data_IF_334416094484
#
_entry.id   IF_334416094484
#
_cell.length_a   1.000
_cell.length_b   1.000
_cell.length_c   1.000
_cell.angle_alpha   90.00
_cell.angle_beta   90.00
_cell.angle_gamma   90.00
#
_symmetry.space_group_name_H-M   'P 1'
#
loop_
_entity.id
_entity.type
_entity.pdbx_description
1 polymer ?
#
# COMPACT_ATOMS: atom_id res chain seq x y z
N UNK A 1 2.74 -27.37 -20.56
CA UNK A 1 3.68 -26.31 -20.25
C UNK A 1 4.74 -26.50 -18.89
N UNK A 2 5.71 -26.63 -19.80
CA UNK A 2 6.99 -26.61 -18.11
C UNK A 2 6.55 -25.10 -17.23
N UNK A 3 5.77 -25.61 -15.83
CA UNK A 3 5.22 -24.52 -15.74
C UNK A 3 6.21 -24.00 -14.72
N UNK A 4 7.25 -22.67 -15.03
CA UNK A 4 8.16 -22.05 -14.54
C UNK A 4 7.57 -20.79 -13.39
N UNK A 5 8.29 -20.48 -12.44
CA UNK A 5 7.65 -19.69 -11.93
C UNK A 5 7.28 -17.83 -12.23
N UNK A 6 8.41 -17.79 -13.52
CA UNK A 6 8.16 -16.49 -14.12
C UNK A 6 6.88 -16.50 -15.07
N UNK A 7 6.40 -17.80 -15.64
CA UNK A 7 4.98 -18.47 -16.26
C UNK A 7 4.00 -17.59 -15.75
N UNK A 8 4.22 -18.55 -14.21
CA UNK A 8 3.01 -18.78 -13.23
C UNK A 8 2.69 -16.58 -12.76
N UNK A 9 3.97 -16.05 -12.64
CA UNK A 9 3.71 -14.54 -12.01
C UNK A 9 3.12 -13.61 -12.92
N UNK A 10 3.85 -14.07 -14.41
CA UNK A 10 2.95 -13.40 -15.62
C UNK A 10 1.73 -13.67 -15.74
N UNK A 11 1.42 -14.84 -15.66
CA UNK A 11 -0.06 -14.71 -15.76
C UNK A 11 -1.04 -14.57 -14.96
N UNK A 12 -0.47 -14.63 -13.34
CA UNK A 12 -1.05 -13.38 -12.22
C UNK A 12 -1.47 -12.13 -12.73
N UNK A 13 -0.36 -11.85 -13.26
CA UNK A 13 -0.14 -9.93 -13.51
C UNK A 13 -1.56 -9.85 -14.46
N UNK A 14 -1.40 -10.75 -15.72
CA UNK A 14 -1.96 -10.09 -16.46
C UNK A 14 -3.54 -10.28 -16.27
N UNK A 15 -3.96 -11.59 -15.85
CA UNK A 15 -4.87 -11.66 -15.26
C UNK A 15 -5.68 -10.45 -14.03
N UNK A 16 -4.54 -10.44 -13.50
CA UNK A 16 -4.80 -9.22 -12.31
C UNK A 16 -5.79 -7.89 -12.86
N UNK A 17 -4.62 -7.53 -14.20
CA UNK A 17 -5.05 -6.33 -14.76
C UNK A 17 -6.42 -6.09 -15.81
N UNK A 18 -6.40 -7.64 -16.27
CA UNK A 18 -7.63 -7.74 -17.15
C UNK A 18 -9.15 -7.83 -16.02
N UNK A 19 -8.61 -8.72 -15.47
CA UNK A 19 -9.75 -8.75 -14.09
C UNK A 19 -10.58 -7.40 -13.57
N UNK A 20 -9.48 -6.28 -13.16
CA UNK A 20 -9.15 -5.07 -13.04
C UNK A 20 -10.06 -4.24 -13.99
N UNK A 21 -10.04 -4.77 -15.11
CA UNK A 21 -10.42 -4.15 -16.44
C UNK A 21 -12.10 -4.10 -16.65
N UNK A 22 -12.20 -4.97 -16.38
CA UNK A 22 -13.85 -5.93 -16.41
C UNK A 22 -14.32 -5.43 -15.23
N UNK A 23 -14.07 -5.31 -13.98
CA UNK A 23 -14.72 -4.65 -12.61
C UNK A 23 -14.74 -3.39 -13.18
N UNK A 24 -13.68 -2.52 -13.21
CA UNK A 24 -14.01 -1.23 -12.98
C UNK A 24 -14.91 -0.78 -14.95
N UNK A 25 -15.12 -1.56 -15.41
CA UNK A 25 -15.94 -1.13 -16.82
C UNK A 25 -17.39 -1.38 -16.26
N UNK A 26 -17.32 -2.85 -15.65
CA UNK A 26 -18.76 -2.85 -14.72
C UNK A 26 -19.26 -1.76 -13.95
N UNK A 27 -18.49 -1.50 -12.84
CA UNK A 27 -19.01 -0.58 -11.78
C UNK A 27 -19.10 0.87 -12.15
N UNK A 28 -18.29 1.10 -13.18
CA UNK A 28 -18.09 2.45 -13.89
C UNK A 28 -19.17 3.04 -14.55
N UNK A 29 -19.64 1.88 -15.33
CA UNK A 29 -20.60 1.92 -16.36
C UNK A 29 -22.26 2.17 -15.31
N UNK A 30 -22.53 1.12 -14.50
CA UNK A 30 -23.32 1.13 -13.76
C UNK A 30 -23.54 2.29 -12.69
N UNK A 31 -22.31 2.87 -12.22
CA UNK A 31 -22.66 3.64 -11.07
C UNK A 31 -22.53 5.42 -11.91
N UNK A 32 -22.10 5.23 -13.34
CA UNK A 32 -21.83 6.16 -13.89
C UNK A 32 -20.77 7.66 -13.54
N UNK A 33 -19.84 6.61 -13.15
CA UNK A 33 -18.87 7.29 -12.05
C UNK A 33 -17.65 6.42 -12.79
N UNK A 34 -16.38 6.80 -12.40
CA UNK A 34 -15.16 6.16 -12.35
C UNK A 34 -15.11 5.43 -10.98
N UNK A 35 -15.30 3.74 -10.91
CA UNK A 35 -14.81 2.93 -9.49
C UNK A 35 -13.72 2.26 -9.24
N UNK A 36 -13.10 2.49 -8.89
CA UNK A 36 -12.31 1.36 -8.49
C UNK A 36 -12.51 0.35 -8.00
N UNK A 37 -12.10 -0.74 -8.30
CA UNK A 37 -12.88 -1.95 -7.29
C UNK A 37 -11.70 -2.76 -6.40
N UNK A 38 -12.12 -3.22 -5.47
CA UNK A 38 -11.05 -3.93 -5.22
C UNK A 38 -10.26 -3.64 -3.44
N UNK A 39 -9.44 -3.80 -2.88
CA UNK A 39 -9.03 -3.21 -2.27
C UNK A 39 -7.58 -2.25 -2.09
N UNK A 40 -7.20 -2.68 -3.28
CA UNK A 40 -5.57 -1.76 -3.74
C UNK A 40 -5.94 -0.77 -4.66
N UNK A 41 -5.30 0.38 -4.81
CA UNK A 41 -5.55 1.65 -5.54
C UNK A 41 -5.28 1.50 -6.90
N UNK A 42 -4.21 0.59 -6.73
CA UNK A 42 -3.29 0.10 -8.58
C UNK A 42 -4.92 -0.58 -9.45
N UNK A 43 -4.26 -0.04 -10.82
CA UNK A 43 -4.93 -1.20 -12.06
C UNK A 43 -5.06 -2.40 -12.00
N UNK A 44 -4.98 -2.71 -11.02
CA UNK A 44 -4.94 -4.65 -10.88
C UNK A 44 -6.28 -5.18 -9.73
N UNK A 45 -6.48 -6.69 -9.74
CA UNK A 45 -7.32 -6.62 -8.95
C UNK A 45 -6.70 -8.00 -8.45
N UNK A 46 -6.18 -8.49 -7.58
CA UNK A 46 -5.11 -9.92 -7.00
C UNK A 46 -6.27 -11.14 -6.86
N UNK A 47 -7.20 -10.94 -6.73
CA UNK A 47 -8.81 -11.93 -6.47
C UNK A 47 -8.78 -12.26 -8.19
N UNK A 48 -8.68 -11.74 -9.01
CA UNK A 48 -8.89 -12.40 -10.39
C UNK A 48 -7.30 -12.90 -10.93
N UNK A 49 -6.29 -12.60 -10.57
CA UNK A 49 -4.86 -13.17 -10.86
C UNK A 49 -5.08 -14.65 -10.56
N UNK A 50 -5.75 -14.44 -8.68
CA UNK A 50 -5.46 -15.77 -8.31
C UNK A 50 -6.58 -16.63 -8.79
N UNK A 51 -7.73 -16.33 -9.25
CA UNK A 51 -8.79 -16.57 -9.61
C UNK A 51 -8.35 -17.22 -11.21
N UNK A 52 -8.16 -16.96 -12.21
CA UNK A 52 -7.69 -17.72 -13.05
C UNK A 52 -6.62 -18.73 -12.92
N UNK A 53 -5.24 -18.67 -12.21
CA UNK A 53 -4.51 -19.42 -12.04
C UNK A 53 -5.05 -20.63 -11.41
N UNK A 54 -6.27 -20.74 -10.54
CA UNK A 54 -6.47 -21.86 -9.50
C UNK A 54 -7.83 -22.30 -10.61
N UNK A 55 -8.03 -21.69 -11.48
CA UNK A 55 -9.13 -22.03 -12.83
C UNK A 55 -7.95 -22.59 -13.93
N UNK A 56 -6.98 -22.43 -14.02
CA UNK A 56 -6.27 -23.45 -15.14
C UNK A 56 -5.99 -24.48 -14.49
N UNK A 57 -5.36 -24.45 -13.29
CA UNK A 57 -5.09 -25.78 -12.40
C UNK A 57 -6.11 -26.58 -12.49
N UNK A 58 -7.47 -26.21 -12.45
CA UNK A 58 -8.70 -27.24 -12.05
C UNK A 58 -9.48 -27.53 -13.66
N UNK A 59 -9.09 -26.61 -14.52
CA UNK A 59 -9.52 -26.84 -15.74
C UNK A 59 -8.20 -28.07 -16.05
N UNK A 60 -7.07 -27.98 -16.56
CA UNK A 60 -5.78 -28.90 -16.47
C UNK A 60 -6.42 -30.34 -15.46
N UNK A 61 -6.77 -30.00 -14.12
CA UNK A 61 -7.22 -31.45 -13.73
C UNK A 61 -8.17 -32.46 -13.95
N UNK A 62 -9.36 -31.62 -14.59
CA UNK A 62 -10.56 -31.96 -14.99
C UNK A 62 -10.71 -32.02 -16.55
N UNK A 63 -9.21 -32.11 -17.05
CA UNK A 63 -9.44 -32.46 -18.84
C UNK A 63 -10.23 -33.77 -18.97
N UNK A 64 -10.98 -33.64 -20.37
CA UNK A 64 -12.19 -34.83 -20.14
C UNK A 64 -12.84 -34.96 -19.54
N UNK A 65 -13.27 -34.43 -18.03
CA UNK A 65 -14.22 -34.45 -17.57
C UNK A 65 -15.47 -34.43 -17.78
N UNK A 66 -16.87 -34.69 -17.47
CA UNK A 66 -18.11 -34.24 -17.60
C UNK A 66 -18.26 -32.71 -17.04
N UNK A 67 -19.12 -31.98 -18.18
CA UNK A 67 -19.38 -30.69 -18.07
C UNK A 67 -20.15 -30.69 -16.76
N UNK A 68 -20.58 -30.98 -16.02
CA UNK A 68 -21.50 -30.78 -14.38
C UNK A 68 -20.00 -31.00 -13.62
N UNK A 69 -19.03 -31.87 -13.32
CA UNK A 69 -18.03 -32.19 -12.50
C UNK A 69 -17.29 -30.98 -12.82
N UNK A 70 -17.26 -30.21 -13.79
CA UNK A 70 -16.37 -28.85 -14.31
C UNK A 70 -17.28 -28.03 -13.64
N UNK A 71 -18.49 -27.78 -13.73
CA UNK A 71 -19.62 -26.98 -12.83
C UNK A 71 -19.02 -26.74 -11.61
N UNK A 72 -19.69 -27.94 -11.14
CA UNK A 72 -19.22 -27.93 -9.70
C UNK A 72 -17.63 -27.71 -9.06
N UNK A 73 -16.65 -28.14 -9.74
CA UNK A 73 -15.19 -27.62 -9.61
C UNK A 73 -15.07 -25.87 -9.22
N UNK A 74 -15.33 -25.70 -10.43
CA UNK A 74 -15.77 -23.96 -10.55
C UNK A 74 -16.46 -23.35 -9.66
N UNK A 75 -17.60 -24.10 -9.31
CA UNK A 75 -18.53 -23.30 -7.91
C UNK A 75 -17.74 -23.15 -6.87
N UNK A 76 -16.75 -24.16 -6.36
CA UNK A 76 -16.43 -24.02 -5.10
C UNK A 76 -14.73 -23.11 -5.65
N UNK A 77 -14.30 -23.13 -6.77
CA UNK A 77 -12.89 -22.74 -6.64
C UNK A 77 -13.37 -20.58 -6.68
N UNK A 78 -14.32 -20.57 -7.12
CA UNK A 78 -15.27 -18.66 -7.77
C UNK A 78 -15.58 -18.82 -6.12
N UNK A 79 -16.75 -19.41 -6.01
CA UNK A 79 -17.22 -18.98 -4.31
C UNK A 79 -16.49 -19.26 -3.48
N UNK A 80 -15.55 -20.12 -3.26
CA UNK A 80 -14.53 -19.98 -2.24
C UNK A 80 -13.57 -19.34 -2.19
N UNK A 81 -12.95 -18.87 -3.45
CA UNK A 81 -12.14 -17.73 -2.97
C UNK A 81 -12.87 -16.19 -2.90
N UNK A 82 -14.26 -15.99 -3.49
CA UNK A 82 -14.93 -14.90 -3.14
C UNK A 82 -14.76 -14.91 -1.62
N UNK A 83 -15.34 -15.54 -1.13
CA UNK A 83 -15.85 -15.85 0.20
C UNK A 83 -14.58 -15.87 1.21
N UNK A 84 -13.90 -16.50 1.28
CA UNK A 84 -12.15 -16.71 1.28
C UNK A 84 -11.99 -14.84 1.35
N UNK A 85 -11.64 -14.01 0.08
CA UNK A 85 -11.21 -12.73 -0.32
C UNK A 85 -12.04 -12.00 0.79
N UNK A 86 -13.68 -12.21 0.66
CA UNK A 86 -14.68 -11.24 1.29
C UNK A 86 -14.12 -10.92 3.24
N UNK A 87 -13.72 -11.91 3.30
CA UNK A 87 -13.88 -12.62 4.63
C UNK A 87 -12.36 -11.99 5.31
N UNK A 88 -11.40 -12.56 4.82
CA UNK A 88 -10.10 -11.51 4.91
C UNK A 88 -10.09 -10.33 4.50
N UNK A 89 -10.71 -9.67 3.91
CA UNK A 89 -10.67 -8.21 4.01
C UNK A 89 -12.01 -7.44 5.13
N UNK A 90 -12.64 -8.13 5.11
CA UNK A 90 -13.22 -7.68 6.40
C UNK A 90 -12.93 -7.57 7.75
N UNK A 91 -12.40 -8.81 7.74
CA UNK A 91 -11.33 -9.42 9.31
C UNK A 91 -10.28 -8.92 9.11
N UNK A 92 -9.60 -8.20 8.26
CA UNK A 92 -8.11 -7.50 8.16
C UNK A 92 -7.77 -6.05 8.19
N UNK A 93 -9.07 -5.64 7.26
CA UNK A 93 -8.62 -3.83 6.45
C UNK A 93 -10.16 -3.64 7.04
N UNK A 94 -11.24 -4.13 7.88
CA UNK A 94 -12.50 -3.87 8.46
C UNK A 94 -13.22 -2.94 7.17
N UNK A 95 -12.82 -3.80 5.95
CA UNK A 95 -13.59 -2.99 4.88
C UNK A 95 -14.42 -4.58 4.11
N UNK A 96 -15.59 -3.38 3.29
CA UNK A 96 -16.50 -4.67 2.50
C UNK A 96 -16.16 -4.58 1.12
N UNK A 97 -15.47 -5.38 0.83
CA UNK A 97 -15.21 -5.36 -0.86
C UNK A 97 -16.48 -4.87 -2.14
N UNK A 98 -17.88 -5.76 -1.19
CA UNK A 98 -18.88 -6.01 -2.49
C UNK A 98 -19.44 -6.27 -1.41
N UNK A 99 -21.52 -6.26 -1.18
CA UNK A 99 -22.25 -6.77 -0.22
C UNK A 99 -23.57 -7.45 -1.26
N UNK A 100 -23.97 -8.31 -0.78
CA UNK A 100 -25.35 -9.09 -1.55
C UNK A 100 -25.90 -9.77 -0.25
N UNK A 101 -26.27 -8.67 0.53
CA UNK A 101 -27.04 -8.81 1.89
C UNK A 101 -28.77 -8.82 1.41
N UNK A 102 -28.44 -8.14 0.05
CA UNK A 102 -29.84 -7.47 -0.74
C UNK A 102 -30.30 -8.89 -1.39
N UNK A 103 -29.52 -10.13 -1.78
CA UNK A 103 -29.64 -11.04 -2.63
C UNK A 103 -30.20 -12.38 -1.89
N UNK A 104 -31.25 -13.01 -2.44
CA UNK A 104 -31.65 -14.10 -2.04
C UNK A 104 -30.83 -15.81 -2.07
N UNK A 105 -30.69 -16.18 -1.17
CA UNK A 105 -29.07 -17.29 -0.85
C UNK A 105 -28.06 -16.07 -0.84
N UNK A 106 -27.60 -15.50 0.38
CA UNK A 106 -26.64 -14.97 0.75
C UNK A 106 -26.33 -15.63 1.79
N UNK A 107 -24.89 -15.66 1.85
CA UNK A 107 -23.91 -16.02 3.14
C UNK A 107 -23.25 -14.64 3.58
N UNK A 108 -24.00 -13.95 5.01
CA UNK A 108 -23.54 -12.89 5.34
C UNK A 108 -23.11 -11.83 4.64
N UNK A 109 -23.93 -11.72 3.87
CA UNK A 109 -23.72 -10.93 1.81
C UNK A 109 -22.55 -10.99 1.68
N UNK A 110 -21.62 -12.11 1.67
CA UNK A 110 -20.40 -11.89 1.02
C UNK A 110 -20.24 -13.13 -0.13
N UNK A 111 -21.38 -13.45 -0.10
CA UNK A 111 -21.52 -14.32 -1.31
C UNK A 111 -22.96 -14.53 -1.92
N UNK A 112 -23.47 -14.87 -2.56
CA UNK A 112 -25.17 -15.41 -3.04
C UNK A 112 -24.93 -16.53 -4.09
N UNK A 113 -25.97 -17.09 -4.34
CA UNK A 113 -26.32 -18.29 -5.76
C UNK A 113 -26.26 -17.44 -6.94
N UNK A 114 -26.79 -16.22 -6.84
CA UNK A 114 -27.23 -15.62 -8.10
C UNK A 114 -25.88 -15.25 -8.64
N UNK A 115 -24.54 -14.73 -7.67
CA UNK A 115 -23.09 -14.21 -8.48
C UNK A 115 -22.66 -15.79 -8.55
N UNK A 116 -22.58 -16.97 -7.88
CA UNK A 116 -21.96 -17.81 -7.93
C UNK A 116 -22.27 -18.41 -9.23
N UNK A 117 -23.62 -18.42 -9.49
CA UNK A 117 -24.04 -19.00 -11.16
C UNK A 117 -23.18 -18.12 -12.14
N UNK A 118 -23.30 -16.71 -11.92
CA UNK A 118 -22.69 -15.68 -13.30
C UNK A 118 -20.99 -16.40 -13.15
N UNK A 119 -20.44 -16.62 -12.12
CA UNK A 119 -19.09 -16.88 -12.14
C UNK A 119 -18.63 -18.12 -12.48
N UNK A 120 -19.54 -18.80 -12.15
CA UNK A 120 -19.51 -20.10 -13.12
C UNK A 120 -19.64 -20.22 -14.76
N UNK A 121 -20.23 -19.28 -15.00
CA UNK A 121 -20.58 -19.06 -16.63
C UNK A 121 -19.42 -18.03 -16.83
N UNK A 122 -18.77 -17.68 -16.42
CA UNK A 122 -17.34 -16.68 -16.29
C UNK A 122 -16.15 -17.75 -16.07
N UNK A 123 -16.37 -18.49 -15.41
CA UNK A 123 -15.22 -19.98 -15.75
C UNK A 123 -14.96 -20.68 -16.85
N UNK A 124 -15.62 -20.69 -17.35
CA UNK A 124 -16.46 -21.73 -18.58
C UNK A 124 -15.89 -20.83 -20.04
N UNK A 125 -16.43 -19.57 -19.85
CA UNK A 125 -15.87 -18.25 -20.81
C UNK A 125 -14.82 -18.35 -20.84
N UNK A 126 -14.08 -18.36 -19.88
CA UNK A 126 -12.69 -18.30 -19.08
C UNK A 126 -11.52 -19.04 -19.98
N UNK A 127 -12.01 -20.44 -19.69
CA UNK A 127 -11.63 -21.76 -20.07
C UNK A 127 -11.90 -22.11 -21.56
N UNK A 128 -13.39 -21.94 -22.27
CA UNK A 128 -13.11 -22.13 -23.31
C UNK A 128 -13.11 -20.52 -24.52
N UNK A 129 -12.83 -19.52 -24.12
CA UNK A 129 -12.80 -18.34 -25.02
C UNK A 129 -11.32 -17.66 -24.19
N UNK A 130 -11.11 -17.63 -23.61
CA UNK A 130 -10.33 -16.15 -23.37
C UNK A 130 -8.40 -17.16 -22.66
N UNK A 131 -8.75 -18.30 -22.38
CA UNK A 131 -7.63 -18.86 -22.26
C UNK A 131 -6.95 -19.86 -23.76
N UNK A 132 -7.42 -20.02 -24.51
CA UNK A 132 -6.83 -20.30 -25.70
C UNK A 132 -6.24 -19.15 -26.53
N UNK A 133 -7.01 -18.02 -26.25
CA UNK A 133 -6.08 -16.54 -27.07
C UNK A 133 -5.12 -16.53 -25.85
N UNK A 134 -4.89 -16.00 -24.68
CA UNK A 134 -4.25 -15.97 -23.81
C UNK A 134 -3.10 -17.22 -23.89
N UNK A 135 -3.34 -18.24 -23.89
CA UNK A 135 -2.14 -18.98 -24.52
C UNK A 135 -1.41 -19.25 -26.38
N UNK A 136 -2.05 -18.78 -26.86
CA UNK A 136 -1.21 -17.92 -28.09
C UNK A 136 -0.62 -17.00 -27.75
N UNK A 137 -1.11 -15.78 -27.53
CA UNK A 137 -0.63 -14.51 -26.87
C UNK A 137 0.83 -14.81 -26.09
N UNK A 138 0.49 -16.02 -24.95
CA UNK A 138 1.69 -16.12 -24.05
C UNK A 138 2.82 -16.69 -25.10
N UNK A 139 2.52 -17.56 -26.24
CA UNK A 139 3.98 -18.42 -26.67
C UNK A 139 4.75 -16.79 -27.65
N UNK A 140 3.92 -16.14 -27.94
CA UNK A 140 4.41 -14.88 -29.21
C UNK A 140 5.29 -14.05 -27.82
N UNK A 141 5.34 -14.14 -26.26
CA UNK A 141 6.23 -12.91 -25.85
C UNK A 141 7.37 -14.09 -25.81
N UNK A 142 8.44 -12.80 -25.40
CA UNK A 142 9.97 -13.29 -25.55
C UNK A 142 9.91 -13.61 -23.57
N UNK A 143 10.76 -13.95 -23.04
CA UNK A 143 10.79 -14.43 -21.65
C UNK A 143 11.22 -13.35 -20.58
N UNK A 144 12.17 -12.92 -21.42
CA UNK A 144 12.76 -11.69 -20.74
C UNK A 144 11.56 -10.55 -20.44
N UNK A 145 10.75 -10.23 -21.35
CA UNK A 145 9.76 -9.77 -21.28
C UNK A 145 8.32 -9.83 -20.28
N UNK A 146 8.12 -11.51 -20.38
CA UNK A 146 7.56 -11.46 -19.70
C UNK A 146 7.79 -11.25 -18.04
N UNK A 147 8.99 -11.96 -17.99
CA UNK A 147 9.78 -11.75 -16.74
C UNK A 147 10.01 -10.28 -15.99
N UNK A 148 10.04 -9.34 -17.03
CA UNK A 148 9.96 -7.77 -16.35
C UNK A 148 8.74 -7.53 -16.21
N UNK A 149 7.69 -7.66 -17.03
CA UNK A 149 6.28 -7.49 -17.00
C UNK A 149 5.92 -8.00 -15.74
N UNK A 150 5.93 -9.10 -15.12
CA UNK A 150 5.72 -9.77 -14.12
C UNK A 150 6.48 -9.34 -12.74
N UNK A 151 7.51 -9.04 -13.09
CA UNK A 151 8.48 -8.17 -11.83
C UNK A 151 8.09 -7.26 -11.31
N UNK A 152 7.72 -5.88 -12.25
CA UNK A 152 7.31 -4.86 -12.24
C UNK A 152 5.65 -4.98 -11.46
N UNK A 153 4.91 -6.00 -12.41
CA UNK A 153 3.70 -5.28 -11.83
C UNK A 153 3.03 -6.02 -10.59
N UNK A 154 3.80 -6.98 -10.45
CA UNK A 154 3.88 -7.66 -8.68
C UNK A 154 4.36 -6.61 -7.73
N UNK A 155 5.39 -5.92 -8.11
CA UNK A 155 6.53 -4.83 -7.06
C UNK A 155 5.17 -3.76 -6.92
N UNK A 156 4.79 -3.25 -7.51
CA UNK A 156 3.86 -2.12 -7.78
C UNK A 156 2.61 -2.44 -6.55
N UNK A 157 1.95 -3.58 -7.07
CA UNK A 157 1.15 -4.63 -6.11
C UNK A 157 1.39 -4.96 -4.89
N UNK A 158 2.59 -5.11 -4.71
CA UNK A 158 3.19 -5.60 -3.25
C UNK A 158 3.10 -3.84 -2.53
N UNK A 159 3.86 -2.85 -3.16
CA UNK A 159 4.21 -1.89 -2.91
C UNK A 159 2.28 -1.08 -1.93
N UNK A 160 1.65 -0.99 -3.65
CA UNK A 160 0.17 -0.73 -2.85
C UNK A 160 -0.21 -1.61 -1.92
N UNK A 161 -0.18 -2.76 -1.86
CA UNK A 161 -0.67 -3.34 -0.55
C UNK A 161 0.31 -3.18 0.65
N UNK A 162 0.85 -2.97 0.61
CA UNK A 162 1.98 -2.30 1.88
C UNK A 162 1.18 -0.62 2.34
N UNK A 163 1.14 0.19 1.44
CA UNK A 163 0.35 1.07 1.84
C UNK A 163 -1.11 1.44 2.34
N UNK A 164 -1.58 0.50 1.55
CA UNK A 164 -2.87 -0.08 2.55
C UNK A 164 -2.78 -0.83 3.74
N UNK A 165 -1.99 -1.19 4.14
CA UNK A 165 -1.41 -2.36 5.58
C UNK A 165 -0.89 -1.09 6.34
N UNK A 166 -0.07 0.00 5.74
CA UNK A 166 0.47 0.54 6.60
C UNK A 166 -0.60 2.13 7.17
N UNK A 167 -1.30 2.44 5.82
CA UNK A 167 -2.47 3.02 6.19
C UNK A 167 -3.78 2.50 7.45
N UNK A 168 -3.73 1.05 7.57
CA UNK A 168 -4.67 0.67 8.26
C UNK A 168 -3.98 0.49 9.52
N UNK A 169 -3.31 0.47 9.70
CA UNK A 169 -2.76 0.20 11.07
C UNK A 169 -2.04 1.02 11.54
N UNK A 170 -2.13 2.17 11.18
CA UNK A 170 -2.23 3.57 11.64
C UNK A 170 -2.92 4.62 11.82
N UNK A 171 -3.86 3.65 11.33
CA UNK A 171 -5.50 4.11 11.73
C UNK A 171 -5.90 4.39 12.75
N UNK A 172 -6.18 5.38 13.37
CA UNK A 172 -6.98 5.59 14.80
C UNK A 172 -8.47 6.02 14.90
N UNK A 173 -8.92 5.53 15.55
CA UNK A 173 -10.56 5.93 15.87
C UNK A 173 -10.54 7.32 16.60
N UNK A 174 -11.94 7.39 16.28
CA UNK A 174 -11.96 9.35 16.53
C UNK A 174 -11.47 9.80 17.87
N UNK A 175 -12.00 8.99 18.85
CA UNK A 175 -11.35 9.27 20.15
C UNK A 175 -9.55 8.69 20.12
N UNK A 176 -9.56 8.05 19.59
CA UNK A 176 -7.73 7.82 19.93
C UNK A 176 -7.19 8.94 19.22
N UNK A 177 -8.02 9.58 18.19
CA UNK A 177 -7.82 10.59 16.91
C UNK A 177 -7.39 11.77 17.96
N UNK A 178 -8.37 12.32 18.75
CA UNK A 178 -8.57 13.49 19.44
C UNK A 178 -7.16 13.52 20.53
N UNK A 179 -7.10 12.07 21.16
CA UNK A 179 -6.21 11.81 22.17
C UNK A 179 -4.46 12.23 21.71
N UNK A 180 -4.76 12.09 20.36
CA UNK A 180 -3.17 11.58 20.02
C UNK A 180 -2.78 12.96 19.18
N UNK A 181 -3.88 13.65 18.90
CA UNK A 181 -4.01 15.11 18.49
C UNK A 181 -3.08 15.98 19.63
N UNK A 182 -3.62 16.50 20.62
CA UNK A 182 -3.53 16.93 21.83
C UNK A 182 -2.34 16.66 22.53
N UNK A 183 -1.69 15.48 22.82
CA UNK A 183 -0.62 14.89 23.15
C UNK A 183 0.51 15.24 21.58
N UNK A 184 0.29 15.16 20.72
CA UNK A 184 1.17 15.74 19.90
C UNK A 184 1.66 17.04 19.77
N UNK A 185 0.41 17.90 19.23
CA UNK A 185 -0.05 19.12 19.84
C UNK A 185 0.97 20.19 21.31
N UNK A 186 1.06 19.49 22.51
CA UNK A 186 0.90 19.64 23.52
C UNK A 186 2.67 19.44 23.60
N UNK A 187 3.05 18.77 22.72
CA UNK A 187 4.82 18.82 23.21
C UNK A 187 5.28 19.46 21.66
N UNK A 188 4.83 19.49 20.46
CA UNK A 188 5.31 20.38 19.27
C UNK A 188 5.14 21.35 19.46
N UNK A 189 4.34 22.30 20.45
CA UNK A 189 4.02 23.64 20.10
C UNK A 189 5.22 24.39 20.95
N UNK A 190 5.63 24.24 22.09
CA UNK A 190 6.89 24.83 22.24
C UNK A 190 7.95 24.89 21.24
N UNK A 191 8.29 23.93 20.59
CA UNK A 191 9.11 24.10 19.63
C UNK A 191 8.49 24.73 18.42
N UNK A 192 7.79 24.68 17.78
CA UNK A 192 6.77 25.36 16.84
C UNK A 192 6.92 26.74 16.88
N UNK A 193 6.57 27.42 17.83
CA UNK A 193 6.37 28.49 18.50
C UNK A 193 8.28 29.53 19.05
N UNK A 194 9.05 28.94 18.21
CA UNK A 194 10.17 29.43 17.96
C UNK A 194 10.66 29.84 17.18
N UNK A 195 11.28 31.22 17.02
CA UNK A 195 11.28 31.97 15.81
C UNK A 195 12.46 31.14 14.76
N UNK A 196 13.00 30.44 15.18
CA UNK A 196 13.33 30.06 14.42
C UNK A 196 13.16 29.10 13.96
N UNK A 197 12.18 27.80 14.46
CA UNK A 197 11.74 26.61 13.49
C UNK A 197 10.12 27.59 12.98
N UNK A 198 9.90 28.60 13.29
CA UNK A 198 8.40 28.52 12.40
C UNK A 198 9.78 29.75 11.23
N UNK A 199 10.47 30.14 11.68
CA UNK A 199 11.61 30.37 10.04
C UNK A 199 11.62 29.82 9.02
N UNK A 200 11.70 28.22 8.89
CA UNK A 200 10.98 26.94 8.11
C UNK A 200 10.31 27.37 7.00
N UNK A 201 9.12 28.29 7.71
CA UNK A 201 8.31 27.87 6.13
C UNK A 201 8.79 29.22 5.43
N UNK A 202 9.94 29.64 5.42
CA UNK A 202 10.15 30.63 4.50
C UNK A 202 11.30 29.87 3.25
N UNK A 203 11.82 28.27 3.97
CA UNK A 203 12.48 27.64 2.83
C UNK A 203 11.72 26.75 2.37
N UNK A 204 11.91 26.97 0.82
CA UNK A 204 11.27 25.83 -0.27
C UNK A 204 12.06 24.09 0.27
N UNK A 205 11.48 23.39 0.28
CA UNK A 205 11.32 22.18 0.20
C UNK A 205 10.74 21.19 -0.85
N UNK A 206 10.81 20.04 -1.07
CA UNK A 206 10.35 19.54 -2.24
C UNK A 206 9.06 19.53 -2.45
N UNK A 207 8.14 19.06 -3.59
CA UNK A 207 6.81 18.95 -3.93
C UNK A 207 5.83 19.95 -3.30
N UNK A 208 6.41 21.55 -3.65
CA UNK A 208 6.09 23.03 -3.40
C UNK A 208 5.20 22.65 -1.77
N UNK A 209 6.01 22.20 -1.02
CA UNK A 209 6.20 22.33 0.58
C UNK A 209 7.28 23.24 1.11
N UNK A 210 6.93 23.99 2.01
CA UNK A 210 7.77 24.64 3.00
C UNK A 210 8.48 23.50 3.70
N UNK A 211 9.94 24.18 4.43
CA UNK A 211 10.51 22.99 5.06
C UNK A 211 10.05 22.76 6.44
N UNK A 212 9.26 24.20 6.86
CA UNK A 212 8.16 23.75 8.27
C UNK A 212 7.04 22.85 8.09
N UNK A 213 6.31 22.43 7.11
CA UNK A 213 5.22 21.85 6.43
C UNK A 213 6.00 20.12 6.51
N UNK A 214 7.33 20.25 6.05
CA UNK A 214 7.68 19.10 5.84
C UNK A 214 8.17 17.94 7.35
N UNK A 215 8.69 19.32 8.35
CA UNK A 215 8.81 18.46 9.73
C UNK A 215 7.84 18.26 10.57
N UNK A 216 6.95 19.17 10.22
CA UNK A 216 5.62 18.96 10.94
C UNK A 216 4.87 17.15 10.25
N UNK A 217 4.98 17.49 8.98
CA UNK A 217 4.58 16.01 9.03
C UNK A 217 5.12 14.97 8.84
N UNK A 218 6.42 14.62 8.57
CA UNK A 218 7.48 13.94 9.43
C UNK A 218 7.42 13.54 10.47
N UNK A 219 6.95 14.85 11.55
CA UNK A 219 6.91 14.63 13.20
C UNK A 219 5.43 13.57 13.32
N UNK A 220 4.82 14.03 12.53
CA UNK A 220 3.21 13.24 13.20
C UNK A 220 3.37 12.09 12.38
N UNK A 221 3.43 11.89 11.30
CA UNK A 221 3.96 10.48 10.87
C UNK A 221 4.81 9.47 12.04
N UNK A 222 6.13 10.02 12.12
CA UNK A 222 6.77 9.33 13.33
C UNK A 222 5.89 9.27 14.78
N UNK A 223 5.11 9.82 14.98
CA UNK A 223 4.66 10.19 16.62
C UNK A 223 3.46 9.03 16.58
N UNK A 224 2.83 8.77 15.16
CA UNK A 224 1.71 7.85 15.29
C UNK A 224 2.66 6.60 15.12
N UNK A 225 3.88 6.07 14.51
CA UNK A 225 4.34 5.04 14.82
C UNK A 225 5.03 4.94 15.86
N UNK A 226 5.62 5.73 16.54
CA UNK A 226 5.82 5.89 18.12
C UNK A 226 4.81 5.70 19.26
N UNK A 227 3.36 5.35 18.54
CA UNK A 227 2.36 5.38 19.43
C UNK A 227 2.08 3.92 19.15
N UNK A 228 1.94 3.47 18.10
CA UNK A 228 2.14 2.06 17.91
C UNK A 228 2.57 1.09 17.71
N UNK A 229 4.01 1.82 18.30
CA UNK A 229 5.12 0.86 18.94
C UNK A 229 5.45 0.72 20.33
N UNK A 230 4.83 1.88 20.97
CA UNK A 230 5.09 2.14 22.31
C UNK A 230 6.34 2.92 22.58
N UNK A 231 6.84 3.36 21.63
CA UNK A 231 7.95 4.06 21.49
C UNK A 231 8.00 5.80 22.40
N UNK A 232 9.34 5.93 22.82
CA UNK A 232 9.15 7.56 23.05
C UNK A 232 8.80 8.65 22.12
N UNK A 233 7.57 9.19 22.46
CA UNK A 233 6.72 9.93 21.59
C UNK A 233 7.46 11.55 21.50
N UNK A 234 7.20 11.63 22.50
CA UNK A 234 8.07 12.82 23.23
C UNK A 234 9.56 13.04 22.57
N UNK A 235 10.56 12.32 22.59
CA UNK A 235 11.48 12.21 21.85
C UNK A 235 11.58 12.39 20.49
N UNK A 236 10.02 11.62 19.63
CA UNK A 236 10.44 11.28 18.20
C UNK A 236 9.79 12.75 17.77
N UNK A 237 9.00 13.25 18.43
CA UNK A 237 8.17 14.82 18.01
C UNK A 237 9.74 15.70 18.31
N UNK A 238 10.05 15.52 18.97
CA UNK A 238 10.95 16.65 19.40
C UNK A 238 12.03 16.68 18.35
N UNK A 239 12.87 15.69 18.12
CA UNK A 239 13.96 15.35 17.07
C UNK A 239 13.35 15.54 15.70
N UNK A 240 12.47 14.66 15.34
CA UNK A 240 11.87 14.98 13.88
C UNK A 240 11.16 16.90 13.59
N UNK A 241 10.78 17.56 14.65
CA UNK A 241 10.94 18.97 14.40
C UNK A 241 12.20 19.87 14.30
N UNK A 242 13.11 19.12 14.69
CA UNK A 242 13.96 19.64 14.52
C UNK A 242 14.99 18.93 13.62
N UNK A 243 15.33 17.85 12.78
CA UNK A 243 16.01 16.92 12.20
C UNK A 243 16.38 18.05 11.03
N UNK A 244 15.38 18.77 10.33
CA UNK A 244 16.19 19.81 8.91
C UNK A 244 16.07 21.20 9.67
N UNK A 245 16.74 21.49 10.87
CA UNK A 245 16.99 22.71 11.11
C UNK A 245 18.19 23.53 10.35
N UNK A 246 18.13 23.74 8.81
CA UNK A 246 19.06 24.65 8.16
C UNK A 246 18.09 25.87 7.47
N UNK A 247 19.02 26.74 7.47
CA UNK A 247 18.21 28.07 6.48
C UNK A 247 18.81 28.42 5.49
N UNK A 248 18.96 27.78 4.44
CA UNK A 248 19.41 28.53 3.26
C UNK A 248 19.20 27.13 2.14
N UNK A 249 18.86 27.66 1.31
CA UNK A 249 18.46 26.72 -0.33
C UNK A 249 19.14 25.35 -0.26
N UNK A 250 19.02 24.21 -0.62
CA UNK A 250 19.69 23.09 -0.65
C UNK A 250 20.10 22.99 -1.98
N UNK A 251 19.68 23.20 -2.37
CA UNK A 251 19.27 23.62 -4.20
C UNK A 251 20.76 24.31 -4.87
N UNK A 252 20.47 25.42 -4.54
CA UNK A 252 20.98 26.37 -4.92
C UNK A 252 22.41 27.37 -4.01
N UNK A 253 22.20 26.84 -2.67
CA UNK A 253 22.81 27.38 -1.41
C UNK A 253 23.85 26.31 -0.52
N UNK A 254 24.59 26.55 0.27
CA UNK A 254 24.90 25.43 1.10
C UNK A 254 26.34 24.83 0.95
N UNK A 255 26.54 24.13 1.68
CA UNK A 255 27.62 23.24 1.89
C UNK A 255 27.58 21.90 0.66
N UNK A 256 28.40 21.63 -0.15
CA UNK A 256 28.67 20.92 -1.08
C UNK A 256 28.45 19.48 -0.37
N UNK A 257 27.71 18.35 -0.90
CA UNK A 257 27.63 16.89 -0.16
C UNK A 257 26.32 17.35 0.87
N UNK A 258 25.51 17.74 0.73
CA UNK A 258 24.51 18.12 2.07
C UNK A 258 23.85 17.36 2.07
N UNK A 259 23.52 16.18 2.07
CA UNK A 259 22.70 14.77 2.50
C UNK A 259 23.75 14.30 3.66
N UNK A 260 25.06 14.29 3.56
CA UNK A 260 25.87 13.69 4.23
C UNK A 260 26.19 14.99 5.54
N UNK A 261 26.09 16.39 5.53
CA UNK A 261 26.38 17.39 6.21
C UNK A 261 25.57 17.80 7.58
N UNK A 262 24.05 18.20 6.62
CA UNK A 262 22.75 19.26 7.08
C UNK A 262 22.32 18.38 8.39
N UNK A 263 22.34 17.12 8.42
CA UNK A 263 22.04 16.35 10.05
C UNK A 263 23.26 16.58 11.03
N UNK A 264 24.38 17.38 10.82
CA UNK A 264 25.14 18.18 12.16
C UNK A 264 25.03 19.11 11.82
N UNK A 265 24.44 20.30 11.00
CA UNK A 265 24.13 21.86 10.92
C UNK A 265 23.03 21.84 11.94
N UNK A 266 21.86 20.81 11.37
CA UNK A 266 20.68 20.43 12.41
C UNK A 266 20.98 20.65 13.70
N UNK A 267 21.35 19.80 14.13
CA UNK A 267 22.03 18.66 15.17
C UNK A 267 22.51 20.42 15.93
N UNK A 268 23.53 21.03 15.05
CA UNK A 268 24.14 22.32 15.92
C UNK A 268 23.03 23.84 15.90
N UNK A 269 22.36 23.78 15.07
CA UNK A 269 20.85 24.67 15.17
C UNK A 269 20.36 24.25 16.41
N UNK A 270 19.99 23.44 16.57
CA UNK A 270 18.84 22.21 17.76
C UNK A 270 19.39 23.43 19.19
N UNK A 271 20.58 22.47 19.38
CA UNK A 271 20.98 22.73 20.13
C UNK A 271 21.63 24.46 21.24
N UNK A 272 21.27 25.52 20.50
CA UNK A 272 21.03 26.55 20.42
C UNK A 272 19.57 27.15 20.62
N UNK A 273 18.92 26.71 20.43
CA UNK A 273 17.25 26.86 20.66
C UNK A 273 16.47 25.50 21.64
N UNK A 274 16.94 24.92 21.86
CA UNK A 274 16.32 23.92 22.62
C UNK A 274 17.39 22.88 23.41
N UNK A 275 16.78 22.50 24.76
CA UNK A 275 17.90 21.51 25.46
C UNK A 275 17.25 20.15 24.95
N UNK A 276 18.58 19.51 24.28
CA UNK A 276 18.29 18.35 23.97
C UNK A 276 18.43 16.76 24.76
N UNK A 277 17.70 16.11 25.07
CA UNK A 277 18.29 14.45 25.14
C UNK A 277 19.20 13.71 24.50
N UNK A 278 19.77 12.91 24.70
CA UNK A 278 20.94 11.81 23.99
C UNK A 278 20.02 11.57 22.74
N UNK A 279 18.95 10.97 23.13
CA UNK A 279 17.79 10.51 22.03
C UNK A 279 17.35 11.47 20.94
N UNK A 280 16.81 12.56 21.68
CA UNK A 280 16.61 13.87 20.39
C UNK A 280 17.81 14.14 19.81
N UNK A 281 18.75 14.02 20.51
CA UNK A 281 20.41 14.57 19.55
C UNK A 281 20.82 13.51 18.16
N UNK A 282 20.18 12.04 19.17
CA UNK A 282 20.64 10.96 18.15
C UNK A 282 19.47 11.18 16.50
N UNK A 283 17.88 11.19 17.07
CA UNK A 283 17.10 11.38 15.65
C UNK A 283 17.95 11.75 14.82
N UNK A 284 17.91 13.44 15.36
CA UNK A 284 18.25 14.62 14.59
C UNK A 284 19.72 14.05 14.14
N UNK A 285 20.55 13.97 14.64
CA UNK A 285 21.56 13.23 14.08
C UNK A 285 21.89 12.19 12.60
N UNK A 286 21.18 11.56 13.33
CA UNK A 286 20.75 10.41 12.09
C UNK A 286 19.60 9.55 11.76
N UNK A 287 18.72 10.78 11.50
CA UNK A 287 17.87 10.61 10.54
C UNK A 287 18.10 10.63 8.92
N UNK A 288 19.20 10.67 8.84
CA UNK A 288 19.07 9.79 7.35
C UNK A 288 19.72 8.86 7.10
N UNK A 289 19.83 8.24 7.66
CA UNK A 289 20.44 6.67 7.96
C UNK A 289 19.57 5.82 6.85
N UNK A 290 20.02 4.68 5.96
CA UNK A 290 21.42 4.17 5.66
C UNK A 290 22.22 5.41 4.74
N UNK A 291 21.97 6.91 4.24
CA UNK A 291 23.00 7.47 3.75
C UNK A 291 24.02 7.94 4.76
N UNK A 292 23.80 8.61 6.10
CA UNK A 292 24.85 8.62 6.96
C UNK A 292 25.36 7.12 7.89
N UNK A 293 26.01 6.52 7.25
CA UNK A 293 26.31 5.17 7.98
C UNK A 293 26.41 4.81 9.23
N UNK A 294 26.45 5.58 10.45
CA UNK A 294 26.07 5.25 11.60
C UNK A 294 25.15 4.98 11.54
N UNK A 295 24.48 4.12 12.12
CA UNK A 295 22.82 3.46 12.56
C UNK A 295 22.37 4.13 13.65
N UNK A 296 21.15 4.40 13.88
CA UNK A 296 20.36 4.91 15.45
C UNK A 296 20.89 4.23 16.41
N UNK A 297 21.34 4.70 17.56
CA UNK A 297 21.77 4.36 18.84
C UNK A 297 20.22 3.87 20.06
N UNK A 298 19.29 4.12 19.84
CA UNK A 298 17.88 4.46 20.31
C UNK A 298 16.69 3.46 19.31
N UNK A 299 15.51 2.75 20.02
CA UNK A 299 14.50 2.85 19.46
C UNK A 299 13.72 4.31 18.92
N UNK A 300 13.21 5.01 18.31
CA UNK A 300 12.87 5.77 17.45
C UNK A 300 11.62 5.63 16.31
#
# INVERSE_FOLDING_TARGET
MKTDILSILFSFSFFSILGWMLEVSYRSLRDKRFVNPGLLRGPYLPLYGTGALLLMVAGSLLQGSHVLTKALAYFVVTTGLELGSGFIAQHFFQTRLWDYSDQRFSYRGHICLKFSIYWILLAFAFEYLLLPLYQSMFILFLPAFKGLFAGVTVSIMLMDLLAVGIRHFLRLTPEEKTLSETQFTDTARPLLELPEVAKLSQYNHHRGKTRLEHVKEVAYLSFLWGKRLSLDCDAIVRGALLHDLFYYDWLHEGPRLHGFRHHNIALKNARKIALLTEKEADIIKKHMWPLTVVPPRYME
#
